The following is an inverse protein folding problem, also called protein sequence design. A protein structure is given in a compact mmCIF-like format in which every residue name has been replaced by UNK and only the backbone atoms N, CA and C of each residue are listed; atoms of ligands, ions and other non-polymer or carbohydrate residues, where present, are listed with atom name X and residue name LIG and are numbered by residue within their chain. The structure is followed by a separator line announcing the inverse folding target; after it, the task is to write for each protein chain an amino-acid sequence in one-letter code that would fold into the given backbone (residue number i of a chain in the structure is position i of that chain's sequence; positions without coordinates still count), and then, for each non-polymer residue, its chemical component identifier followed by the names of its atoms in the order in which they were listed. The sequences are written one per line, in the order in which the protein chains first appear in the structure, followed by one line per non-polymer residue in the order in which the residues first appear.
data_IF_186227714075
#
_entry.id   IF_186227714075
#
_cell.length_a   1.000
_cell.length_b   1.000
_cell.length_c   1.000
_cell.angle_alpha   90.00
_cell.angle_beta   90.00
_cell.angle_gamma   90.00
#
_symmetry.space_group_name_H-M   'P 1'
#
loop_
_entity.id
_entity.type
_entity.pdbx_description
1 polymer ?
#
# COMPACT_ATOMS: atom_id res chain seq x y z
N UNK A 1 33.05 65.53 -20.13
CA UNK A 1 32.04 64.24 -20.07
C UNK A 1 31.66 63.41 -18.83
N UNK A 2 31.88 64.23 -17.89
CA UNK A 2 31.37 63.18 -16.52
C UNK A 2 30.18 62.25 -16.30
N UNK A 3 30.31 60.74 -15.86
CA UNK A 3 28.83 60.93 -14.57
C UNK A 3 29.89 59.68 -14.10
N UNK A 4 29.97 60.00 -12.61
CA UNK A 4 30.53 59.41 -11.53
C UNK A 4 29.16 58.91 -10.93
N UNK A 5 28.57 57.60 -10.84
CA UNK A 5 28.25 56.83 -9.89
C UNK A 5 28.25 55.78 -9.26
N UNK A 6 28.41 55.91 -8.17
CA UNK A 6 28.58 54.44 -6.96
C UNK A 6 27.43 53.61 -6.97
N UNK A 7 27.59 52.41 -6.44
CA UNK A 7 26.83 51.71 -4.88
C UNK A 7 27.62 50.70 -4.45
N UNK A 8 27.57 50.74 -3.24
CA UNK A 8 28.03 49.36 -2.93
C UNK A 8 27.06 48.84 -2.04
N UNK A 9 26.73 47.55 -1.94
CA UNK A 9 26.32 46.84 -1.20
C UNK A 9 26.75 44.91 -0.99
N UNK A 10 27.69 44.77 -0.15
CA UNK A 10 27.30 44.10 0.99
C UNK A 10 27.11 42.46 0.87
N UNK A 11 27.89 42.03 0.23
CA UNK A 11 27.97 40.35 0.37
C UNK A 11 28.57 39.69 1.67
N UNK A 12 27.69 39.64 2.94
CA UNK A 12 27.87 39.10 3.89
C UNK A 12 26.90 38.12 4.35
N UNK A 13 26.38 37.23 3.88
CA UNK A 13 25.33 35.95 4.97
C UNK A 13 25.74 34.83 4.35
N UNK A 14 26.85 34.19 5.37
CA UNK A 14 27.18 32.83 5.69
C UNK A 14 26.33 32.91 7.17
N UNK A 15 25.13 32.54 7.64
CA UNK A 15 24.44 32.28 8.48
C UNK A 15 23.69 30.82 8.60
N UNK A 16 23.72 29.75 8.99
CA UNK A 16 23.23 28.28 8.90
C UNK A 16 22.35 28.53 9.65
N UNK A 17 20.79 28.67 9.96
CA UNK A 17 19.64 28.05 11.41
C UNK A 17 19.06 27.25 10.82
N UNK A 18 19.29 25.95 10.46
CA UNK A 18 18.22 25.00 11.24
C UNK A 18 17.70 25.08 12.83
N UNK A 19 16.24 25.10 12.51
CA UNK A 19 15.64 24.47 14.41
C UNK A 19 14.65 23.61 13.58
N UNK A 20 15.12 22.13 13.15
CA UNK A 20 14.70 20.69 13.39
C UNK A 20 13.60 20.88 14.53
N UNK A 21 12.32 20.48 15.04
CA UNK A 21 11.55 19.80 15.85
C UNK A 21 10.22 20.04 15.88
N UNK A 22 9.47 19.29 15.58
CA UNK A 22 8.29 18.99 16.01
C UNK A 22 7.40 20.27 17.03
N UNK A 23 5.95 20.47 17.02
CA UNK A 23 5.09 20.23 17.17
C UNK A 23 3.86 20.38 16.50
N UNK A 24 3.18 19.23 15.74
CA UNK A 24 1.78 19.27 15.52
C UNK A 24 1.16 19.33 16.43
N UNK A 25 0.65 20.98 16.97
CA UNK A 25 -0.36 20.85 18.06
C UNK A 25 -1.46 20.95 16.97
N UNK A 26 -2.63 20.33 17.76
CA UNK A 26 -4.10 20.07 17.17
C UNK A 26 -4.20 21.37 17.10
N UNK A 27 -5.09 21.59 16.64
CA UNK A 27 -6.08 22.48 16.07
C UNK A 27 -7.67 21.80 16.53
N UNK A 28 -7.88 22.15 18.31
CA UNK A 28 -8.85 21.81 18.91
C UNK A 28 -9.65 23.07 18.64
N UNK A 29 -10.39 23.01 17.42
CA UNK A 29 -11.68 23.66 17.26
C UNK A 29 -12.61 23.19 17.58
N UNK A 30 -13.81 22.84 18.84
CA UNK A 30 -14.91 23.16 19.28
C UNK A 30 -15.74 23.54 18.57
N UNK A 31 -16.38 23.18 17.91
CA UNK A 31 -17.61 23.38 17.13
C UNK A 31 -19.05 22.18 16.67
N UNK A 32 -19.40 23.32 17.75
CA UNK A 32 -20.92 21.65 18.42
C UNK A 32 -22.05 21.31 17.12
N UNK A 33 -21.34 19.73 17.05
CA UNK A 33 -22.15 18.98 16.22
C UNK A 33 -21.56 17.97 15.99
N UNK A 34 -21.94 16.69 15.51
CA UNK A 34 -20.39 15.46 15.27
C UNK A 34 -20.13 15.93 13.92
N UNK A 35 -19.11 16.56 13.85
CA UNK A 35 -18.51 17.48 12.26
C UNK A 35 -17.66 16.15 12.27
N UNK A 36 -18.29 15.23 11.47
CA UNK A 36 -17.40 13.60 11.41
C UNK A 36 -16.07 14.22 10.74
N UNK A 37 -15.30 13.41 11.53
CA UNK A 37 -13.50 13.47 11.18
C UNK A 37 -13.45 13.31 9.74
N UNK A 38 -12.77 13.60 9.05
CA UNK A 38 -11.94 13.48 7.74
C UNK A 38 -12.09 11.74 7.81
N UNK A 39 -11.24 11.11 7.89
CA UNK A 39 -11.22 9.65 7.87
C UNK A 39 -12.80 9.25 8.59
N UNK A 40 -14.08 9.45 9.47
CA UNK A 40 -14.50 8.96 9.27
C UNK A 40 -16.14 9.12 8.02
N UNK A 41 -15.52 10.61 7.63
CA UNK A 41 -16.54 10.56 6.69
C UNK A 41 -15.82 9.39 5.54
N UNK A 42 -14.84 9.37 5.12
CA UNK A 42 -14.05 8.40 4.18
C UNK A 42 -14.57 6.72 4.60
N UNK A 43 -14.61 6.64 5.60
CA UNK A 43 -14.92 5.40 6.62
C UNK A 43 -16.38 4.95 5.71
N UNK A 44 -17.09 6.22 6.25
CA UNK A 44 -19.13 5.75 5.62
C UNK A 44 -19.45 5.67 4.29
N UNK A 45 -18.22 6.70 2.99
CA UNK A 45 -18.33 6.38 2.07
C UNK A 45 -17.47 5.14 1.13
N UNK A 46 -16.79 4.73 1.63
CA UNK A 46 -16.19 3.62 1.70
C UNK A 46 -17.79 2.31 1.96
N UNK A 47 -18.06 2.49 3.05
CA UNK A 47 -19.16 1.67 3.41
C UNK A 47 -20.31 1.42 2.52
N UNK A 48 -20.65 2.34 2.29
CA UNK A 48 -22.05 3.15 1.35
C UNK A 48 -21.57 2.69 -0.27
N UNK A 49 -20.28 2.92 -0.34
CA UNK A 49 -20.24 2.44 -2.22
C UNK A 49 -18.55 1.55 -1.74
N UNK A 50 -18.79 0.37 -1.92
CA UNK A 50 -17.70 -0.65 -1.67
C UNK A 50 -16.47 -0.61 -3.43
N UNK A 51 -17.51 -0.75 -4.00
CA UNK A 51 -16.62 -0.66 -5.78
C UNK A 51 -16.65 0.64 -5.84
N UNK A 52 -16.45 1.77 -5.25
CA UNK A 52 -15.80 3.08 -5.79
C UNK A 52 -14.52 3.01 -5.72
N UNK A 53 -13.42 3.58 -6.67
CA UNK A 53 -11.95 3.77 -6.48
C UNK A 53 -11.17 5.13 -5.90
N UNK A 54 -10.69 5.06 -5.61
CA UNK A 54 -9.77 6.00 -4.56
C UNK A 54 -10.03 7.24 -5.79
N UNK A 55 -10.31 7.43 -6.91
CA UNK A 55 -10.48 9.07 -7.81
C UNK A 55 -11.80 9.20 -7.49
N UNK A 56 -13.04 8.29 -7.35
CA UNK A 56 -13.99 8.80 -7.04
C UNK A 56 -14.28 9.34 -5.71
N UNK A 57 -13.80 8.95 -4.98
CA UNK A 57 -13.66 8.88 -3.38
C UNK A 57 -13.18 10.27 -3.00
N UNK A 58 -12.03 10.62 -3.34
CA UNK A 58 -11.56 12.10 -3.43
C UNK A 58 -12.77 13.02 -4.43
N UNK A 59 -13.16 12.58 -5.45
CA UNK A 59 -13.84 13.55 -6.08
C UNK A 59 -15.29 13.78 -5.24
N UNK A 60 -15.92 13.33 -4.94
CA UNK A 60 -16.73 13.26 -3.79
C UNK A 60 -16.70 13.82 -2.34
N UNK A 61 -15.69 13.92 -1.86
CA UNK A 61 -15.03 14.35 -0.48
C UNK A 61 -13.76 15.74 -0.91
N UNK A 62 -13.76 15.89 -1.60
CA UNK A 62 -12.70 16.65 -2.19
C UNK A 62 -13.20 18.32 -1.43
N UNK A 63 -14.80 18.61 -1.44
CA UNK A 63 -15.17 19.68 -0.95
C UNK A 63 -14.60 19.50 1.02
N UNK A 64 -14.65 18.77 1.28
CA UNK A 64 -14.51 18.61 3.01
C UNK A 64 -12.53 18.28 3.04
N UNK A 65 -11.71 18.93 1.86
CA UNK A 65 -10.32 18.71 1.92
C UNK A 65 -9.59 17.44 2.47
N UNK A 66 -10.13 16.29 1.77
CA UNK A 66 -9.75 15.30 1.80
C UNK A 66 -9.08 14.60 0.67
N UNK A 67 -7.49 14.19 1.17
CA UNK A 67 -6.55 13.58 -0.33
C UNK A 67 -6.52 12.46 -0.58
N UNK A 68 -6.08 11.72 -2.07
CA UNK A 68 -6.06 10.92 -2.27
C UNK A 68 -4.93 9.81 -1.23
N UNK A 69 -3.74 10.68 -0.34
CA UNK A 69 -3.10 9.93 0.87
C UNK A 69 -4.30 9.22 1.48
N UNK A 70 -5.24 10.21 2.12
CA UNK A 70 -6.23 9.63 3.00
C UNK A 70 -7.06 8.46 2.88
N UNK A 71 -7.47 8.58 1.76
CA UNK A 71 -8.35 7.59 1.18
C UNK A 71 -7.73 5.98 0.99
N UNK A 72 -6.37 6.00 0.49
CA UNK A 72 -5.64 5.45 0.68
C UNK A 72 -5.02 4.49 1.79
N UNK A 73 -4.64 5.24 3.10
CA UNK A 73 -4.66 5.03 4.37
C UNK A 73 -6.00 4.37 4.68
N UNK A 74 -7.03 4.93 5.17
CA UNK A 74 -7.79 4.59 5.72
C UNK A 74 -8.56 2.99 5.15
N UNK A 75 -8.53 2.89 3.37
CA UNK A 75 -8.59 1.62 3.15
C UNK A 75 -7.52 0.07 3.61
N UNK A 76 -6.85 0.72 3.50
CA UNK A 76 -5.89 0.16 4.14
C UNK A 76 -6.11 -0.24 5.44
N UNK A 77 -6.61 0.47 6.52
CA UNK A 77 -6.51 0.27 7.59
C UNK A 77 -8.19 -0.59 7.91
N UNK A 78 -9.12 -0.35 6.88
CA UNK A 78 -10.28 -1.22 7.06
C UNK A 78 -10.31 -2.60 6.57
N UNK A 79 -8.88 -2.76 5.28
CA UNK A 79 -8.95 -4.00 5.35
C UNK A 79 -7.93 -4.61 6.38
N UNK A 80 -7.10 -4.02 7.21
CA UNK A 80 -6.14 -4.55 7.99
C UNK A 80 -7.48 -4.84 9.46
N UNK A 81 -8.13 -4.04 9.60
CA UNK A 81 -9.28 -4.52 10.78
C UNK A 81 -10.00 -5.64 10.67
N UNK A 82 -10.55 -5.40 8.79
CA UNK A 82 -11.11 -6.76 8.78
C UNK A 82 -10.46 -7.98 8.65
N UNK A 83 -9.62 -7.52 8.56
CA UNK A 83 -8.48 -9.24 8.62
C UNK A 83 -8.10 -9.53 10.23
N UNK A 84 -8.07 -8.61 11.03
CA UNK A 84 -7.28 -8.28 12.54
C UNK A 84 -9.14 -9.40 13.05
N UNK A 85 -10.25 -9.01 12.72
CA UNK A 85 -11.49 -9.74 12.89
C UNK A 85 -11.44 -10.77 12.42
N UNK A 86 -11.33 -11.36 11.19
CA UNK A 86 -11.14 -12.45 11.00
C UNK A 86 -10.19 -13.61 11.32
N UNK A 87 -9.04 -12.98 11.91
CA UNK A 87 -7.66 -13.71 12.55
C UNK A 87 -8.27 -14.60 13.84
N UNK A 88 -8.39 -16.14 14.30
CA UNK A 88 -8.49 -16.46 15.31
C UNK A 88 -6.89 -16.69 16.02
N UNK A 89 -7.36 -15.12 17.33
CA UNK A 89 -5.86 -15.06 18.17
C UNK A 89 -5.16 -15.75 18.34
N UNK A 90 -4.41 -16.68 17.97
CA UNK A 90 -3.71 -17.48 18.30
C UNK A 90 -2.43 -16.85 18.89
N UNK A 91 -2.87 -16.85 20.20
CA UNK A 91 -1.34 -16.40 21.43
C UNK A 91 -0.26 -17.47 21.13
N UNK A 92 0.73 -16.51 20.76
CA UNK A 92 2.06 -16.61 20.90
C UNK A 92 2.31 -18.03 22.47
N UNK A 93 2.81 -18.78 21.51
CA UNK A 93 3.73 -19.44 22.63
C UNK A 93 5.25 -18.97 22.01
N UNK A 94 5.58 -18.80 22.62
CA UNK A 94 6.91 -18.56 22.90
C UNK A 94 7.73 -19.56 23.18
N UNK A 95 8.07 -20.82 23.27
CA UNK A 95 8.72 -21.48 24.56
C UNK A 95 9.62 -22.05 23.37
N UNK A 96 11.13 -21.47 24.02
CA UNK A 96 12.56 -22.24 23.53
C UNK A 96 12.72 -23.13 23.89
N UNK A 97 13.31 -23.64 22.78
CA UNK A 97 14.44 -24.85 23.12
C UNK A 97 15.42 -25.27 21.83
N UNK A 98 16.84 -24.93 21.91
CA UNK A 98 17.68 -25.06 21.01
C UNK A 98 18.04 -26.84 20.41
N UNK A 99 18.86 -27.34 19.41
CA UNK A 99 18.90 -27.17 18.28
C UNK A 99 19.17 -29.09 17.33
N UNK A 100 19.02 -28.67 16.38
CA UNK A 100 19.09 -29.74 15.31
C UNK A 100 19.70 -31.44 15.32
N UNK A 101 19.71 -32.04 14.50
CA UNK A 101 19.17 -31.91 12.87
C UNK A 101 18.47 -33.15 12.33
N UNK A 102 17.80 -33.29 11.51
CA UNK A 102 17.47 -34.49 10.52
C UNK A 102 16.72 -33.97 9.29
N UNK A 103 17.36 -34.60 8.06
CA UNK A 103 17.18 -34.31 7.09
C UNK A 103 15.79 -34.68 6.49
N UNK A 104 14.93 -34.62 5.95
CA UNK A 104 14.09 -34.88 4.80
C UNK A 104 13.24 -33.60 3.56
N UNK A 105 13.81 -33.98 2.49
CA UNK A 105 13.06 -32.73 1.47
C UNK A 105 11.72 -33.13 1.16
N UNK A 106 10.52 -32.52 1.74
CA UNK A 106 9.33 -32.75 1.44
C UNK A 106 8.96 -30.80 0.76
N UNK A 107 8.94 -31.06 -0.06
CA UNK A 107 8.04 -30.20 -1.01
C UNK A 107 6.74 -29.84 -0.83
N UNK A 108 6.41 -28.62 -0.91
CA UNK A 108 5.30 -27.96 -0.48
C UNK A 108 4.13 -29.39 -1.21
N UNK A 109 2.86 -28.99 0.13
CA UNK A 109 1.22 -29.66 -0.79
C UNK A 109 0.65 -29.00 -1.86
N UNK A 110 0.90 -29.20 -2.92
CA UNK A 110 0.07 -28.97 -3.76
C UNK A 110 -1.14 -29.32 -3.66
N UNK A 111 -1.90 -28.57 -3.68
CA UNK A 111 -3.50 -28.48 -3.37
C UNK A 111 -3.85 -29.17 -4.80
N UNK A 112 -4.87 -30.42 -4.55
CA UNK A 112 -5.40 -31.36 -5.64
C UNK A 112 -6.06 -30.22 -6.51
N UNK A 113 -6.16 -30.58 -7.92
CA UNK A 113 -7.02 -29.73 -9.26
C UNK A 113 -8.14 -30.09 -8.72
N UNK A 114 -9.01 -29.46 -8.04
CA UNK A 114 -10.20 -29.49 -7.97
C UNK A 114 -10.78 -28.92 -9.76
N UNK A 115 -11.12 -30.26 -10.34
CA UNK A 115 -11.43 -29.84 -12.04
C UNK A 115 -12.82 -29.51 -11.99
N UNK A 116 -12.49 -27.65 -12.28
CA UNK A 116 -13.87 -26.82 -12.69
C UNK A 116 -13.38 -25.84 -11.92
N UNK A 117 -13.14 -25.34 -10.71
CA UNK A 117 -12.73 -23.84 -10.30
C UNK A 117 -11.87 -23.23 -10.06
N UNK A 118 -10.94 -22.50 -10.62
CA UNK A 118 -10.08 -21.87 -10.40
C UNK A 118 -9.73 -21.17 -9.54
N UNK A 119 -8.99 -21.20 -8.30
CA UNK A 119 -9.23 -20.47 -7.29
C UNK A 119 -8.54 -19.08 -7.26
N UNK A 120 -8.96 -18.19 -6.80
CA UNK A 120 -8.56 -16.45 -6.77
C UNK A 120 -6.49 -16.86 -6.48
N UNK A 121 -6.61 -17.51 -5.84
CA UNK A 121 -4.99 -17.40 -5.34
C UNK A 121 -4.04 -18.19 -6.80
N UNK A 122 -4.93 -19.40 -7.42
CA UNK A 122 -4.73 -19.79 -9.00
C UNK A 122 -3.79 -18.69 -9.96
N UNK A 123 -5.52 -17.60 -9.79
CA UNK A 123 -5.37 -16.63 -10.75
C UNK A 123 -4.26 -15.39 -10.11
N UNK A 124 -3.94 -15.22 -8.91
CA UNK A 124 -3.07 -14.02 -8.71
C UNK A 124 -1.36 -14.54 -9.15
N UNK A 125 -1.67 -16.16 -8.97
CA UNK A 125 -0.25 -16.92 -9.36
C UNK A 125 0.00 -16.79 -10.72
N UNK A 126 -0.86 -16.93 -11.41
CA UNK A 126 -0.70 -16.52 -12.69
C UNK A 126 -0.35 -14.75 -13.38
N UNK A 127 -1.15 -14.43 -12.65
CA UNK A 127 -0.85 -12.35 -12.64
C UNK A 127 0.65 -12.15 -12.43
N UNK A 128 1.33 -12.68 -11.43
CA UNK A 128 2.40 -12.69 -10.73
C UNK A 128 3.53 -13.28 -11.84
N UNK A 129 3.51 -14.68 -12.78
CA UNK A 129 3.95 -15.24 -13.72
C UNK A 129 3.98 -14.42 -14.41
N UNK A 130 2.86 -13.61 -15.04
CA UNK A 130 2.74 -12.90 -16.32
C UNK A 130 3.59 -11.59 -16.11
N UNK A 131 3.39 -11.24 -15.35
CA UNK A 131 4.62 -9.69 -14.55
C UNK A 131 6.22 -10.12 -14.95
N UNK A 132 6.49 -11.18 -13.91
CA UNK A 132 7.57 -12.07 -14.38
C UNK A 132 8.69 -12.32 -15.57
N UNK A 133 7.45 -12.60 -16.49
CA UNK A 133 7.45 -12.94 -17.66
C UNK A 133 8.23 -11.60 -18.74
N UNK A 134 7.81 -10.24 -17.65
CA UNK A 134 7.53 -9.29 -19.14
C UNK A 134 6.58 -9.31 -19.63
N UNK A 135 5.73 -9.76 -19.54
CA UNK A 135 3.89 -9.60 -20.42
C UNK A 135 3.45 -11.15 -20.53
N UNK A 136 2.60 -10.78 -21.50
CA UNK A 136 1.74 -11.64 -21.64
C UNK A 136 2.14 -12.59 -22.57
N UNK A 137 2.44 -11.80 -23.96
CA UNK A 137 3.55 -12.22 -25.04
C UNK A 137 4.69 -13.40 -24.66
N UNK A 138 5.09 -12.72 -23.63
CA UNK A 138 6.33 -13.43 -22.99
C UNK A 138 6.40 -15.24 -22.42
N UNK A 139 5.36 -14.64 -21.81
CA UNK A 139 4.73 -15.57 -21.15
C UNK A 139 4.07 -17.17 -22.08
N UNK A 140 3.35 -16.64 -22.65
CA UNK A 140 2.73 -18.07 -24.23
C UNK A 140 4.29 -17.81 -24.63
N UNK A 141 5.18 -17.68 -25.15
CA UNK A 141 6.29 -17.49 -25.73
C UNK A 141 7.30 -18.72 -24.85
N UNK A 142 7.37 -18.80 -23.12
CA UNK A 142 7.74 -19.48 -22.48
C UNK A 142 6.94 -21.00 -22.82
N UNK A 143 5.60 -20.60 -22.31
CA UNK A 143 4.90 -22.04 -22.26
C UNK A 143 4.85 -22.34 -23.65
N UNK A 144 4.61 -22.00 -24.43
CA UNK A 144 5.22 -23.01 -25.86
C UNK A 144 6.33 -23.65 -25.91
N UNK A 145 7.48 -23.18 -25.37
CA UNK A 145 8.75 -23.65 -25.15
C UNK A 145 8.66 -24.89 -24.11
N UNK A 146 8.13 -24.61 -23.14
CA UNK A 146 8.06 -26.12 -21.97
C UNK A 146 7.26 -27.18 -22.77
N UNK A 147 5.85 -26.74 -23.56
CA UNK A 147 5.53 -27.54 -24.54
C UNK A 147 6.22 -28.30 -25.06
N UNK A 148 6.84 -27.78 -26.07
CA UNK A 148 7.89 -28.30 -26.83
C UNK A 148 8.58 -29.11 -26.33
N UNK A 149 9.34 -29.05 -25.15
CA UNK A 149 10.68 -30.12 -24.15
C UNK A 149 9.64 -31.51 -23.77
N UNK A 150 8.50 -30.86 -22.93
CA UNK A 150 7.52 -32.12 -22.74
C UNK A 150 6.95 -33.29 -24.10
N UNK A 151 7.03 -32.77 -25.25
CA UNK A 151 6.71 -33.01 -26.57
C UNK A 151 7.72 -34.54 -26.89
N UNK A 152 8.78 -34.10 -26.26
CA UNK A 152 10.52 -34.82 -26.59
C UNK A 152 10.59 -35.92 -25.95
#
# INVERSE_FOLDING_TARGET
MDTTQTDLINASASESSVPNASNNAGSSSNSDAPAMSKSERIRRYIQAHPEARNTEIVAALEEHGIKYQDVGNVRSQEKRKAAKKSAPSKRRRQVAATPEPVATPNAPSAPAPTTGAVSMETLQAGADFVKQAGGIDQAEAILALIRQIQSV
#
